data_IF_415059911858
#
_entry.id   IF_415059911858
#
_cell.length_a   1.000
_cell.length_b   1.000
_cell.length_c   1.000
_cell.angle_alpha   90.00
_cell.angle_beta   90.00
_cell.angle_gamma   90.00
#
_symmetry.space_group_name_H-M   'P 1'
#
loop_
_entity.id
_entity.type
_entity.pdbx_description
1 polymer ?
#
# COMPACT_ATOMS: atom_id res chain seq x y z
N UNK A 1 -5.11 -9.04 20.47
CA UNK A 1 -4.11 -9.06 20.23
C UNK A 1 -3.81 -9.41 18.37
N UNK A 2 -4.69 -9.82 18.05
CA UNK A 2 -4.07 -9.73 16.59
C UNK A 2 -3.83 -8.34 15.68
N UNK A 3 -4.62 -7.52 15.95
CA UNK A 3 -4.76 -5.95 15.20
C UNK A 3 -2.74 -5.73 15.79
N UNK A 4 -2.46 -6.00 17.10
CA UNK A 4 -1.22 -5.80 17.60
C UNK A 4 -0.12 -6.52 16.41
N UNK A 5 -0.40 -7.74 16.56
CA UNK A 5 0.72 -8.34 16.11
C UNK A 5 0.88 -7.83 14.23
N UNK A 6 -0.76 -7.18 13.38
CA UNK A 6 -0.77 -6.77 12.39
C UNK A 6 -0.03 -5.77 12.25
N UNK A 7 -0.53 -4.74 13.06
CA UNK A 7 0.33 -3.25 13.04
C UNK A 7 2.24 -3.30 13.41
N UNK A 8 2.52 -4.21 14.57
CA UNK A 8 4.15 -4.59 14.78
C UNK A 8 4.26 -5.11 13.27
N UNK A 9 4.07 -6.09 12.50
CA UNK A 9 4.64 -6.55 11.25
C UNK A 9 4.39 -5.70 10.17
N UNK A 10 3.19 -4.69 10.05
CA UNK A 10 2.87 -3.86 9.17
C UNK A 10 4.42 -2.63 9.25
N UNK A 11 4.69 -2.45 9.94
CA UNK A 11 5.55 -1.45 11.16
C UNK A 11 7.54 -2.36 10.47
N UNK A 12 7.23 -3.20 10.86
CA UNK A 12 8.75 -4.04 10.51
C UNK A 12 8.47 -4.35 9.25
N UNK A 13 7.52 -4.17 8.30
CA UNK A 13 7.96 -4.52 7.12
C UNK A 13 8.38 -3.33 6.26
N UNK A 14 7.33 -2.33 6.80
CA UNK A 14 7.62 -0.44 6.26
C UNK A 14 9.34 -0.06 6.67
N UNK A 15 9.73 -0.86 7.54
CA UNK A 15 11.16 -0.72 8.17
C UNK A 15 12.10 -1.34 7.12
N UNK A 16 12.11 -2.29 6.27
CA UNK A 16 12.60 -3.02 5.37
C UNK A 16 12.82 -1.99 4.37
N UNK A 17 14.80 -2.09 3.77
CA UNK A 17 15.38 -1.77 3.06
C UNK A 17 14.74 -2.33 1.58
N UNK A 18 14.04 -1.81 0.93
CA UNK A 18 14.27 -2.63 -0.78
C UNK A 18 15.16 -1.76 -1.55
N UNK A 19 16.23 -2.76 -2.33
CA UNK A 19 16.49 -1.71 -3.17
C UNK A 19 15.29 -1.24 -4.10
N UNK A 20 15.31 0.04 -4.84
CA UNK A 20 14.57 0.52 -5.80
C UNK A 20 15.31 0.84 -7.42
N UNK A 21 14.71 0.16 -8.31
CA UNK A 21 15.44 -0.07 -9.77
C UNK A 21 15.63 1.09 -9.91
N UNK A 22 16.04 2.80 -9.60
CA UNK A 22 16.38 3.79 -9.28
C UNK A 22 17.48 4.31 -8.74
N UNK A 23 17.91 3.44 -7.58
CA UNK A 23 19.60 3.51 -6.96
C UNK A 23 19.01 4.26 -5.66
N UNK A 24 17.45 4.33 -5.30
CA UNK A 24 17.43 4.88 -3.92
C UNK A 24 17.08 3.87 -2.75
N UNK A 25 16.90 3.94 -1.79
CA UNK A 25 16.56 3.03 -0.81
C UNK A 25 15.25 3.16 -0.72
N UNK A 26 14.28 2.68 -0.90
CA UNK A 26 12.64 3.00 -0.53
C UNK A 26 12.17 1.49 0.19
N UNK A 27 10.72 2.08 0.75
CA UNK A 27 10.27 1.08 2.01
C UNK A 27 9.11 0.58 1.53
N UNK A 28 9.04 -0.32 1.73
CA UNK A 28 7.32 -0.64 1.33
C UNK A 28 5.98 -0.23 1.95
N UNK A 29 5.47 0.05 1.49
CA UNK A 29 4.13 0.42 2.50
C UNK A 29 3.32 -0.31 3.05
N UNK A 30 3.45 -1.32 2.29
CA UNK A 30 1.94 -2.19 2.73
C UNK A 30 0.98 -2.30 2.86
N UNK A 31 0.50 -1.33 2.11
CA UNK A 31 -0.94 -0.59 2.03
C UNK A 31 -1.88 -2.03 1.59
N UNK A 32 -1.01 -2.50 0.29
CA UNK A 32 -1.84 -3.88 -0.33
C UNK A 32 -1.85 -4.34 0.46
N UNK A 33 -0.74 -5.23 0.89
CA UNK A 33 -0.55 -6.55 1.58
C UNK A 33 -1.51 -6.47 2.84
N UNK A 34 -1.51 -5.50 4.03
CA UNK A 34 -2.38 -5.25 4.51
C UNK A 34 -3.86 -5.30 4.62
N UNK A 35 -4.30 -4.64 3.72
CA UNK A 35 -5.16 -4.62 2.84
C UNK A 35 -6.02 -5.80 3.00
N UNK A 36 -5.90 -6.78 1.78
CA UNK A 36 -5.84 -7.75 1.15
C UNK A 36 -5.64 -9.02 2.80
N UNK A 37 -5.05 -9.08 3.40
CA UNK A 37 -4.78 -10.08 4.96
C UNK A 37 -6.00 -9.74 5.68
N UNK A 38 -5.84 -8.60 6.19
CA UNK A 38 -6.56 -7.93 7.76
C UNK A 38 -7.88 -7.08 7.23
N UNK A 39 -7.94 -7.00 5.92
CA UNK A 39 -9.19 -6.19 5.57
C UNK A 39 -8.83 -4.59 5.53
N UNK A 40 -9.61 -4.19 4.33
CA UNK A 40 -9.30 -2.04 4.63
C UNK A 40 -9.87 -1.41 5.76
N UNK A 41 -10.77 -2.04 6.65
CA UNK A 41 -11.21 -1.21 7.42
C UNK A 41 -10.37 -1.43 8.71
N UNK A 42 -9.75 -2.46 9.14
CA UNK A 42 -8.76 -3.03 10.00
C UNK A 42 -7.36 -1.91 9.98
N UNK A 43 -6.95 -1.63 8.12
CA UNK A 43 -5.99 -1.25 7.80
C UNK A 43 -6.10 0.59 9.02
N UNK A 44 -7.11 1.35 8.99
CA UNK A 44 -7.18 2.58 9.20
C UNK A 44 -6.48 2.32 10.97
N UNK A 45 -7.08 1.58 12.02
CA UNK A 45 -6.46 1.86 13.44
C UNK A 45 -4.82 1.22 13.37
N UNK A 46 -3.93 0.55 12.52
CA UNK A 46 -3.31 -0.36 11.99
C UNK A 46 -2.24 0.77 11.73
N UNK A 47 -2.85 1.98 10.66
CA UNK A 47 -1.98 2.27 9.84
C UNK A 47 -1.48 4.03 11.25
N UNK A 48 -2.69 3.80 11.95
CA UNK A 48 -2.61 5.25 12.71
C UNK A 48 -1.28 4.59 13.35
N UNK A 49 -1.26 3.29 14.42
CA UNK A 49 -0.36 3.04 15.02
C UNK A 49 1.23 3.27 14.14
N UNK A 50 0.89 2.55 13.07
CA UNK A 50 2.09 2.06 12.11
C UNK A 50 3.34 3.90 12.14
N UNK A 51 2.17 4.70 11.54
CA UNK A 51 2.76 6.32 11.50
C UNK A 51 2.95 7.21 12.48
N UNK A 52 2.37 6.55 13.27
CA UNK A 52 2.74 7.04 14.93
C UNK A 52 4.63 7.07 14.99
N UNK A 53 4.55 5.41 15.12
CA UNK A 53 5.93 5.07 15.31
C UNK A 53 6.77 5.45 14.02
N UNK A 54 6.82 5.51 13.02
CA UNK A 54 7.14 5.88 12.19
C UNK A 54 7.70 7.45 12.26
N UNK A 55 6.94 8.37 12.80
CA UNK A 55 6.90 9.78 12.76
C UNK A 55 8.30 9.77 14.45
N UNK A 56 7.47 9.28 15.15
CA UNK A 56 8.18 9.07 16.81
C UNK A 56 9.94 8.02 16.53
N UNK A 57 9.94 6.96 15.78
CA UNK A 57 11.06 6.51 16.50
C UNK A 57 11.87 5.94 15.13
N UNK A 58 11.41 6.71 13.59
CA UNK A 58 12.27 6.68 12.24
C UNK A 58 12.74 7.63 11.78
N UNK A 59 11.97 9.08 12.57
CA UNK A 59 11.85 10.41 12.34
C UNK A 59 11.45 10.16 10.41
N UNK A 60 10.80 9.63 10.49
CA UNK A 60 10.13 9.50 9.31
C UNK A 60 8.08 9.21 8.98
N UNK A 61 7.69 10.85 8.50
CA UNK A 61 6.81 11.52 8.45
C UNK A 61 6.89 12.89 9.20
N UNK A 62 5.17 13.04 9.78
CA UNK A 62 5.25 14.12 10.62
C UNK A 62 3.98 14.29 11.70
N UNK A 63 3.79 14.41 13.08
CA UNK A 63 2.60 14.80 13.55
C UNK A 63 1.99 15.69 13.14
N UNK A 64 2.41 15.97 12.69
CA UNK A 64 1.12 17.63 11.93
C UNK A 64 0.47 17.00 10.82
N UNK A 65 1.44 16.05 10.35
CA UNK A 65 1.43 15.75 9.11
C UNK A 65 0.25 14.25 8.82
N UNK A 66 0.60 13.62 10.51
CA UNK A 66 -0.25 12.13 10.76
C UNK A 66 -1.44 12.65 9.82
N UNK A 67 -2.48 13.11 10.44
CA UNK A 67 -4.26 13.11 9.59
C UNK A 67 -3.74 12.60 8.05
N UNK A 68 -2.82 13.62 7.67
CA UNK A 68 -2.64 13.65 5.83
C UNK A 68 -2.30 12.40 5.37
N UNK A 69 -1.11 11.91 5.92
CA UNK A 69 -0.67 10.39 5.88
C UNK A 69 -1.62 9.41 5.76
N UNK A 70 -2.44 9.80 7.28
CA UNK A 70 -3.28 8.39 7.42
C UNK A 70 -4.61 8.06 6.45
N UNK A 71 -4.91 9.35 6.12
CA UNK A 71 -5.70 9.52 4.96
C UNK A 71 -5.34 8.67 3.72
N UNK A 72 -4.26 9.20 3.27
CA UNK A 72 -3.80 8.33 2.05
C UNK A 72 -3.17 6.90 2.48
N UNK A 73 -2.45 6.70 3.59
CA UNK A 73 -1.50 5.47 3.37
C UNK A 73 -2.46 4.43 4.19
N UNK A 74 -3.80 4.85 4.93
CA UNK A 74 -4.24 3.72 5.47
C UNK A 74 -5.90 4.16 5.63
N UNK A 75 -6.62 5.41 4.66
CA UNK A 75 -7.42 5.12 4.24
C UNK A 75 -7.52 4.43 2.80
N UNK A 76 -7.34 6.18 2.07
CA UNK A 76 -7.44 5.44 0.51
C UNK A 76 -6.87 4.10 0.24
N UNK A 77 -5.52 4.35 0.20
CA UNK A 77 -4.57 2.66 -0.32
C UNK A 77 -5.05 1.28 0.12
N UNK A 78 -5.64 1.12 1.64
CA UNK A 78 -6.89 -0.17 1.50
C UNK A 78 -7.49 -0.50 0.93
N UNK A 79 -8.32 1.07 0.59
CA UNK A 79 -9.65 0.59 0.42
C UNK A 79 -9.83 0.72 -1.26
N UNK A 80 -8.22 1.50 -1.95
CA UNK A 80 -8.08 1.07 -3.73
C UNK A 80 -8.04 -0.34 -3.52
N UNK A 81 -7.02 -0.90 -2.98
CA UNK A 81 -6.44 -2.26 -3.22
C UNK A 81 -7.43 -3.30 -3.06
N UNK A 82 -8.02 -3.10 -1.89
CA UNK A 82 -9.47 -4.02 -1.91
C UNK A 82 -10.30 -3.99 -3.31
N UNK A 83 -10.46 -2.68 -3.34
CA UNK A 83 -11.46 -2.63 -4.52
C UNK A 83 -10.65 -3.23 -6.18
N UNK A 84 -9.51 -2.66 -6.53
CA UNK A 84 -9.03 -3.34 -7.41
C UNK A 84 -8.67 -4.98 -7.69
N UNK A 85 -8.75 -5.18 -5.63
CA UNK A 85 -8.72 -6.88 -5.88
C UNK A 85 -10.09 -7.08 -6.03
N UNK A 86 -11.07 -6.94 -5.83
CA UNK A 86 -12.48 -7.79 -6.18
C UNK A 86 -12.55 -7.27 -7.46
N UNK A 87 -12.71 -6.25 -7.87
CA UNK A 87 -12.43 -6.00 -9.78
C UNK A 87 -11.84 -7.02 -10.61
N UNK A 88 -10.62 -6.98 -10.12
CA UNK A 88 -9.74 -8.12 -10.66
C UNK A 88 -10.25 -9.45 -10.53
N UNK A 89 -10.44 -9.72 -9.63
CA UNK A 89 -11.57 -11.19 -9.64
C UNK A 89 -12.44 -11.43 -9.85
N UNK A 90 -13.58 -10.58 -10.09
CA UNK A 90 -15.10 -10.43 -10.80
C UNK A 90 -14.63 -10.34 -12.67
N UNK A 91 -13.60 -10.10 -12.74
CA UNK A 91 -13.25 -10.25 -14.22
C UNK A 91 -12.26 -11.69 -14.64
N UNK A 92 -12.42 -12.28 -13.67
CA UNK A 92 -11.13 -13.51 -14.11
C UNK A 92 -9.74 -13.40 -13.81
N UNK A 93 -9.09 -12.89 -13.39
CA UNK A 93 -7.93 -12.46 -13.49
C UNK A 93 -7.44 -13.80 -12.60
N UNK A 94 -6.00 -13.94 -12.87
CA UNK A 94 -5.39 -14.85 -12.06
C UNK A 94 -5.24 -14.69 -10.54
N UNK A 95 -5.23 -15.23 -9.37
CA UNK A 95 -4.93 -14.63 -8.02
C UNK A 95 -3.58 -13.93 -8.24
N UNK A 96 -2.90 -14.44 -8.92
CA UNK A 96 -1.20 -13.54 -8.44
C UNK A 96 -1.36 -12.21 -9.28
N UNK A 97 -1.92 -12.46 -10.58
CA UNK A 97 -2.18 -11.04 -10.99
C UNK A 97 -3.48 -9.86 -10.03
N UNK A 98 -4.48 -10.25 -9.80
CA UNK A 98 -5.43 -9.63 -9.29
C UNK A 98 -4.39 -9.08 -7.95
N UNK A 99 -3.29 -9.64 -6.83
CA UNK A 99 -2.42 -9.38 -6.17
C UNK A 99 -1.60 -8.43 -6.27
N UNK A 100 -1.14 -8.89 -7.45
CA UNK A 100 -0.10 -7.45 -7.96
C UNK A 100 -0.95 -6.49 -8.19
N UNK A 101 -1.68 -6.31 -8.87
CA UNK A 101 -2.81 -4.57 -9.43
C UNK A 101 -3.17 -4.31 -8.13
N UNK A 102 -3.87 -5.12 -7.09
CA UNK A 102 -4.08 -4.47 -5.82
C UNK A 102 -3.33 -3.42 -4.96
N UNK A 103 -1.75 -4.52 -4.82
CA UNK A 103 -0.79 -3.37 -4.46
C UNK A 103 -0.23 -2.46 -5.15
N UNK A 104 -0.07 -2.75 -6.42
CA UNK A 104 0.39 -1.83 -7.31
C UNK A 104 -0.37 -0.57 -7.20
N UNK A 105 -1.57 -0.80 -7.64
CA UNK A 105 -2.38 0.22 -7.99
C UNK A 105 -2.55 0.99 -6.56
N UNK A 106 -2.94 0.18 -5.61
CA UNK A 106 -3.11 0.47 -3.89
C UNK A 106 -2.19 1.65 -3.72
N UNK A 107 -0.95 1.76 -4.09
CA UNK A 107 -0.16 2.46 -3.68
C UNK A 107 0.15 3.74 -4.38
N UNK A 108 0.01 3.46 -5.87
CA UNK A 108 -0.48 4.57 -7.13
C UNK A 108 -1.56 5.46 -6.15
N UNK A 109 -2.58 4.80 -5.76
CA UNK A 109 -3.58 5.60 -5.54
C UNK A 109 -2.81 6.86 -4.49
N UNK A 110 -2.75 5.93 -3.22
CA UNK A 110 -1.77 6.70 -1.67
C UNK A 110 -1.14 8.06 -2.40
N UNK A 111 0.25 7.63 -3.63
CA UNK A 111 0.61 8.43 -3.62
C UNK A 111 0.34 9.98 -4.60
N UNK A 112 -1.21 9.43 -4.96
CA UNK A 112 -1.92 10.23 -6.14
C UNK A 112 -2.95 11.10 -5.10
N UNK A 113 -3.16 10.61 -4.05
CA UNK A 113 -3.77 11.53 -2.65
C UNK A 113 -2.53 12.57 -2.23
N UNK A 114 -1.44 11.87 -1.80
CA UNK A 114 -0.18 12.67 -1.30
C UNK A 114 -0.07 14.03 -2.45
N UNK A 115 0.24 13.34 -3.97
CA UNK A 115 0.42 14.39 -4.45
C UNK A 115 -1.12 15.76 -4.82
N UNK A 116 -2.31 15.29 -4.42
CA UNK A 116 -3.82 16.37 -4.07
C UNK A 116 -3.10 17.00 -3.33
N UNK A 117 -3.34 16.33 -1.88
CA UNK A 117 -2.67 16.80 -0.61
C UNK A 117 -1.84 18.18 -0.35
N UNK A 118 -0.96 17.87 -1.04
CA UNK A 118 0.68 18.59 -1.42
C UNK A 118 0.17 20.16 -2.47
N UNK A 119 -0.79 19.66 -3.41
CA UNK A 119 -1.34 20.66 -4.29
C UNK A 119 -2.34 21.77 -4.09
N UNK A 120 -3.54 20.87 -3.08
CA UNK A 120 -4.14 21.77 -2.33
C UNK A 120 -3.50 23.08 -1.42
N UNK A 121 -2.38 22.26 -0.57
CA UNK A 121 -1.76 22.90 0.22
C UNK A 121 -0.70 24.03 -0.43
N UNK A 122 -0.33 23.45 -1.09
CA UNK A 122 0.95 24.73 -1.90
C UNK A 122 -0.02 24.86 -3.41
N UNK A 123 -0.56 25.53 -3.59
CA UNK A 123 -0.70 26.10 -5.11
C UNK A 123 0.00 26.77 -5.69
N UNK A 124 0.36 26.82 -7.02
CA UNK A 124 1.15 27.39 -7.93
C UNK A 124 1.22 28.96 -8.16
N UNK A 125 1.74 30.14 -7.59
CA UNK A 125 1.53 31.27 -7.85
C UNK A 125 0.62 31.59 -9.17
N UNK A 126 0.97 31.09 -10.01
CA UNK A 126 0.94 30.98 -11.54
C UNK A 126 0.00 29.98 -12.11
N UNK A 127 -0.24 28.70 -12.13
CA UNK A 127 -0.78 27.60 -12.56
C UNK A 127 -1.59 27.04 -11.68
N UNK A 128 -2.01 27.45 -10.27
CA UNK A 128 -2.91 27.28 -9.43
C UNK A 128 -2.80 25.87 -8.83
N UNK A 129 -4.25 24.98 -8.52
CA UNK A 129 -3.79 23.72 -8.32
C UNK A 129 -3.15 22.64 -9.40
N UNK A 130 -3.88 23.01 -10.53
CA UNK A 130 -3.54 21.86 -11.35
C UNK A 130 -1.64 22.05 -11.29
N UNK A 131 -1.27 23.06 -12.08
CA UNK A 131 0.20 23.45 -11.81
C UNK A 131 1.06 22.82 -10.56
N UNK A 132 0.49 22.47 -9.25
CA UNK A 132 1.46 22.20 -8.61
C UNK A 132 0.97 20.75 -8.52
N UNK A 133 0.12 20.42 -8.73
CA UNK A 133 -0.55 18.59 -8.86
C UNK A 133 0.23 17.82 -9.90
N UNK A 134 0.17 18.67 -11.29
CA UNK A 134 1.15 18.24 -11.94
C UNK A 134 2.33 18.04 -11.87
N UNK A 135 3.30 18.95 -11.02
CA UNK A 135 4.56 19.19 -10.53
C UNK A 135 5.05 18.10 -9.62
N UNK A 136 3.78 18.12 -8.52
CA UNK A 136 3.91 16.99 -7.20
C UNK A 136 4.14 15.73 -7.76
N UNK A 137 3.00 14.97 -8.44
CA UNK A 137 2.80 14.46 -9.18
C UNK A 137 3.96 13.49 -10.57
N UNK A 138 4.45 14.61 -11.14
CA UNK A 138 5.49 14.12 -11.91
C UNK A 138 6.39 13.96 -10.94
N UNK A 139 7.22 14.83 -10.33
CA UNK A 139 8.35 14.32 -9.29
C UNK A 139 8.49 12.96 -8.56
N UNK A 140 6.72 12.75 -8.26
CA UNK A 140 6.76 11.62 -7.64
C UNK A 140 7.04 10.29 -8.71
N UNK A 141 6.38 10.64 -9.55
CA UNK A 141 6.13 9.12 -10.51
C UNK A 141 7.44 8.38 -10.72
N UNK A 142 8.33 9.39 -10.95
CA UNK A 142 9.56 8.82 -11.19
C UNK A 142 10.43 7.29 -9.74
N UNK A 143 9.85 7.90 -8.51
CA UNK A 143 10.52 7.59 -7.47
C UNK A 143 9.29 6.05 -7.27
N UNK A 144 7.60 6.70 -7.36
CA UNK A 144 6.67 6.30 -7.17
C UNK A 144 6.14 4.89 -7.91
N UNK A 145 6.33 5.00 -9.05
CA UNK A 145 5.70 3.60 -9.89
C UNK A 145 6.70 2.59 -9.86
N UNK A 146 8.13 2.89 -10.11
CA UNK A 146 9.29 1.58 -9.49
C UNK A 146 8.71 0.66 -8.49
N UNK A 147 8.49 1.62 -7.77
CA UNK A 147 8.19 1.07 -6.06
C UNK A 147 7.25 0.13 -6.00
N UNK A 148 6.07 0.90 -6.52
CA UNK A 148 4.61 0.47 -6.45
C UNK A 148 4.54 -1.20 -7.52
N UNK A 149 5.51 -0.73 -8.54
CA UNK A 149 5.79 -2.49 -9.28
C UNK A 149 6.53 -3.21 -8.49
N UNK A 150 7.66 -2.79 -7.95
CA UNK A 150 8.28 -4.06 -6.90
C UNK A 150 7.58 -4.16 -5.64
N UNK A 151 7.01 -3.62 -4.88
CA UNK A 151 5.88 -3.68 -4.12
C UNK A 151 4.59 -4.51 -4.17
N UNK A 152 4.32 -4.61 -5.26
CA UNK A 152 2.86 -5.65 -6.49
C UNK A 152 4.21 -6.46 -6.47
N UNK A 153 5.02 -6.69 -7.03
CA UNK A 153 5.92 -8.11 -7.41
C UNK A 153 5.78 -8.65 -5.75
N UNK A 154 6.52 -7.98 -4.81
CA UNK A 154 6.89 -8.55 -3.82
C UNK A 154 5.92 -9.35 -2.85
N UNK A 155 4.63 -8.40 -3.10
CA UNK A 155 3.31 -9.01 -2.19
C UNK A 155 2.50 -10.21 -3.07
N UNK A 156 3.34 -10.20 -4.25
CA UNK A 156 3.10 -11.85 -5.23
C UNK A 156 3.59 -12.96 -4.12
N UNK A 157 4.93 -12.54 -4.54
CA UNK A 157 5.78 -13.08 -3.84
C UNK A 157 5.42 -13.80 -2.14
N UNK A 158 4.88 -12.73 -1.45
CA UNK A 158 4.58 -13.18 0.13
C UNK A 158 3.44 -14.23 -0.22
N UNK A 159 2.68 -13.51 -1.12
CA UNK A 159 0.77 -13.94 -1.35
C UNK A 159 1.29 -16.16 -1.15
N UNK A 160 1.87 -16.16 -2.59
CA UNK A 160 2.53 -17.72 -3.00
C UNK A 160 3.01 -18.23 -1.75
N UNK A 161 3.84 -17.64 -1.28
CA UNK A 161 4.70 -18.31 0.45
C UNK A 161 3.50 -18.86 1.29
N UNK A 162 2.61 -17.60 1.65
CA UNK A 162 1.59 -18.12 2.13
C UNK A 162 0.71 -19.03 1.48
N UNK A 163 0.02 -19.21 0.42
CA UNK A 163 -0.51 -20.16 -0.23
C UNK A 163 -0.01 -21.47 0.11
N UNK A 164 1.23 -21.93 0.14
CA UNK A 164 2.12 -22.92 -0.08
C UNK A 164 2.35 -23.33 1.13
N UNK A 165 2.62 -22.28 2.19
CA UNK A 165 2.62 -22.92 3.84
C UNK A 165 1.44 -22.79 4.84
N UNK A 166 0.55 -22.23 4.72
CA UNK A 166 -0.87 -21.74 5.23
C UNK A 166 -1.85 -21.58 4.35
N UNK A 167 -2.04 -22.81 3.46
CA UNK A 167 -3.30 -22.46 2.88
C UNK A 167 -4.69 -22.16 3.26
N UNK A 168 -4.75 -23.42 4.03
CA UNK A 168 -6.03 -23.21 5.13
C UNK A 168 -6.92 -21.92 5.06
N UNK A 169 -5.57 -21.21 6.14
CA UNK A 169 -6.03 -19.49 6.79
C UNK A 169 -6.23 -18.86 5.43
N UNK A 170 -5.63 -18.90 4.29
CA UNK A 170 -6.03 -18.00 2.93
C UNK A 170 -7.00 -18.56 2.23
N UNK A 171 -8.30 -20.11 2.54
CA UNK A 171 -8.92 -20.37 2.64
C UNK A 171 -10.41 -19.53 2.64
N UNK A 172 -9.75 -19.49 4.43
CA UNK A 172 -10.45 -18.94 5.46
C UNK A 172 -10.64 -17.59 5.49
N UNK A 173 -9.82 -16.85 5.04
CA UNK A 173 -10.12 -15.17 4.38
C UNK A 173 -11.06 -15.50 3.08
N UNK A 174 -11.38 -16.24 2.20
CA UNK A 174 -11.81 -15.95 0.90
C UNK A 174 -11.20 -15.91 0.21
N UNK A 175 -10.19 -15.57 0.36
CA UNK A 175 -9.15 -15.08 -0.89
C UNK A 175 -9.08 -15.81 -2.02
N UNK A 176 -8.50 -16.99 -1.53
CA UNK A 176 -8.35 -17.92 -3.04
C UNK A 176 -9.19 -18.94 -2.64
N UNK A 177 -9.42 -19.08 -4.06
CA UNK A 177 -10.48 -20.84 -4.40
C UNK A 177 -10.05 -21.98 -3.68
N UNK A 178 -10.58 -22.90 -3.72
CA UNK A 178 -10.16 -24.26 -3.68
C UNK A 178 -9.55 -24.61 -4.56
N UNK A 179 -9.85 -24.40 -5.90
CA UNK A 179 -9.19 -24.85 -6.92
C UNK A 179 -7.55 -24.47 -6.94
N UNK A 180 -7.60 -23.25 -6.41
CA UNK A 180 -5.68 -22.42 -6.63
C UNK A 180 -4.91 -22.75 -5.58
N UNK A 181 -5.40 -23.55 -4.74
CA UNK A 181 -4.17 -24.31 -3.85
C UNK A 181 -3.59 -25.45 -4.15
N UNK A 182 -4.32 -26.22 -5.29
CA UNK A 182 -3.41 -27.29 -5.61
C UNK A 182 -2.21 -27.06 -6.64
N UNK A 183 -1.17 -26.44 -6.17
CA UNK A 183 0.58 -27.13 -6.39
C UNK A 183 1.33 -27.83 -5.60
#
# INVERSE_FOLDING_TARGET
MLLGVAAAFTFVLSALKLPSVTGSCSHPTGTGLGALLFGPTAMAPIGMVVLLFQALLLAHGGLTTLGANLFAMAIVGPFAAAAVFRVARSIKLSFATSVFLAASLGDLLTYLTTSVQLAWAFPDPTGGFVASFAKFASIFAITQIPLAISEGLLTVLIFNALARFNARELQDLQLVGNDEVRV
#
